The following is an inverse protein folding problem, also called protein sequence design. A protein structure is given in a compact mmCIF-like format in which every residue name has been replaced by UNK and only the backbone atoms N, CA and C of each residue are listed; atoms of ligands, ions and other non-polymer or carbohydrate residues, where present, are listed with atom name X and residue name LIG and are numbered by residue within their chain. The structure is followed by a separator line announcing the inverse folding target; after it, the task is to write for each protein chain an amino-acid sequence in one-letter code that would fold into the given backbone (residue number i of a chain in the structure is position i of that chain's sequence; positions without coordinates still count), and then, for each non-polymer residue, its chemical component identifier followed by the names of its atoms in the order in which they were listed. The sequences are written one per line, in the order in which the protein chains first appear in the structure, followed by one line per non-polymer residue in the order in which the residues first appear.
data_IF_015816201630
#
_entry.id   IF_015816201630
#
_cell.length_a   1.000
_cell.length_b   1.000
_cell.length_c   1.000
_cell.angle_alpha   90.00
_cell.angle_beta   90.00
_cell.angle_gamma   90.00
#
_symmetry.space_group_name_H-M   'P 1'
#
loop_
_entity.id
_entity.type
_entity.pdbx_description
1 polymer ?
#
# COMPACT_ATOMS: atom_id res chain seq x y z
N UNK A 1 39.50 -3.31 -3.70
CA UNK A 1 38.43 -2.99 -3.26
C UNK A 1 37.51 -2.18 -4.14
N UNK A 2 36.79 -2.32 -5.43
CA UNK A 2 35.80 -1.55 -6.35
C UNK A 2 35.48 -0.34 -5.50
N UNK A 3 35.78 0.43 -5.74
CA UNK A 3 35.06 1.99 -5.00
C UNK A 3 33.69 1.83 -6.50
N UNK A 4 32.48 1.44 -5.52
CA UNK A 4 31.23 1.37 -6.12
C UNK A 4 30.74 3.09 -5.61
N UNK A 5 30.86 3.95 -6.80
CA UNK A 5 30.53 5.06 -6.93
C UNK A 5 29.41 5.12 -6.92
N UNK A 6 28.31 5.15 -5.56
CA UNK A 6 27.09 5.35 -5.43
C UNK A 6 26.57 6.83 -5.68
N UNK A 7 26.38 7.70 -6.14
CA UNK A 7 25.58 8.42 -6.34
C UNK A 7 24.12 8.53 -5.92
N UNK A 8 24.04 9.92 -4.72
CA UNK A 8 23.25 9.94 -3.92
C UNK A 8 21.98 10.13 -4.78
N UNK A 9 20.42 9.67 -4.34
CA UNK A 9 19.19 9.77 -4.93
C UNK A 9 19.33 9.64 -6.72
N UNK A 10 20.49 8.89 -7.13
CA UNK A 10 20.35 8.07 -8.60
C UNK A 10 20.17 6.56 -7.97
N UNK A 11 19.65 5.89 -6.86
CA UNK A 11 19.24 4.57 -6.96
C UNK A 11 17.87 4.24 -7.82
N UNK A 12 17.75 3.15 -8.00
CA UNK A 12 16.66 2.86 -8.78
C UNK A 12 15.67 2.51 -7.52
N UNK A 13 14.61 3.28 -7.67
CA UNK A 13 13.34 2.86 -6.78
C UNK A 13 12.10 1.96 -7.48
N UNK A 14 12.20 1.39 -8.38
CA UNK A 14 10.56 1.04 -9.21
C UNK A 14 10.00 0.08 -8.41
N UNK A 15 10.81 -0.72 -7.37
CA UNK A 15 10.16 -1.97 -6.57
C UNK A 15 9.50 -0.74 -5.29
N UNK A 16 10.07 -0.30 -4.70
CA UNK A 16 9.44 1.22 -3.71
C UNK A 16 8.20 1.21 -4.16
N UNK A 17 8.40 1.89 -5.52
CA UNK A 17 7.02 2.58 -6.14
C UNK A 17 6.06 1.80 -6.52
N UNK A 18 6.19 0.50 -6.54
CA UNK A 18 5.75 -0.50 -7.27
C UNK A 18 5.17 -1.05 -5.76
N UNK A 19 5.57 -1.40 -4.63
CA UNK A 19 5.17 -1.65 -3.20
C UNK A 19 4.26 -0.86 -2.56
N UNK A 20 4.80 0.58 -2.65
CA UNK A 20 3.64 1.91 -2.65
C UNK A 20 2.38 1.49 -3.41
N UNK A 21 1.95 1.54 -4.59
CA UNK A 21 1.07 1.52 -5.11
C UNK A 21 0.26 -0.06 -4.70
N UNK A 22 0.58 -0.87 -4.80
CA UNK A 22 0.17 -2.22 -4.46
C UNK A 22 -0.03 -2.30 -2.69
N UNK A 23 0.43 -1.15 -1.81
CA UNK A 23 0.31 -1.09 -0.35
C UNK A 23 -1.16 0.02 -0.26
N UNK A 24 -1.16 0.74 -1.21
CA UNK A 24 -2.75 1.72 -1.79
C UNK A 24 -3.70 1.02 -2.00
N UNK A 25 -3.44 0.32 -2.61
CA UNK A 25 -4.38 -0.81 -3.06
C UNK A 25 -4.80 -1.79 -2.29
N UNK A 26 -4.70 -1.94 -1.46
CA UNK A 26 -4.79 -2.86 -0.04
C UNK A 26 -5.21 -2.52 0.76
N UNK A 27 -4.95 -1.17 1.57
CA UNK A 27 -5.50 -0.59 2.28
C UNK A 27 -6.57 0.29 1.88
N UNK A 28 -6.72 0.88 0.65
CA UNK A 28 -8.19 0.95 0.03
C UNK A 28 -9.47 0.01 0.17
N UNK A 29 -9.00 -1.51 -0.42
CA UNK A 29 -10.02 -2.52 -0.42
C UNK A 29 -10.34 -3.02 1.31
N UNK A 30 -9.31 -2.76 1.81
CA UNK A 30 -9.56 -3.08 3.59
C UNK A 30 -10.86 -2.04 4.02
N UNK A 31 -10.46 -0.87 3.62
CA UNK A 31 -10.63 0.21 4.40
C UNK A 31 -12.29 0.15 3.63
N UNK A 32 -12.63 -0.27 2.43
CA UNK A 32 -14.17 -0.43 1.79
C UNK A 32 -15.06 -1.87 2.61
N UNK A 33 -14.23 -2.77 2.57
CA UNK A 33 -14.45 -4.02 3.41
C UNK A 33 -15.17 -3.49 4.81
N UNK A 34 -14.02 -3.31 5.48
CA UNK A 34 -14.92 -2.20 6.71
C UNK A 34 -15.75 -1.72 6.85
N UNK A 35 -16.14 -0.73 6.08
CA UNK A 35 -17.30 0.17 5.88
C UNK A 35 -18.34 -0.80 5.45
N UNK A 36 -18.25 -1.53 4.60
CA UNK A 36 -19.41 -2.47 4.05
C UNK A 36 -19.92 -3.26 5.11
N UNK A 37 -19.01 -4.43 6.08
CA UNK A 37 -19.07 -4.95 7.07
C UNK A 37 -19.96 -4.28 8.13
N UNK A 38 -18.99 -2.84 8.41
CA UNK A 38 -20.19 -1.74 8.70
C UNK A 38 -21.26 -1.79 9.20
N UNK A 39 -21.65 -1.22 8.02
CA UNK A 39 -23.15 -1.17 7.08
C UNK A 39 -24.20 -2.55 7.31
N UNK A 40 -23.67 -3.75 7.28
CA UNK A 40 -23.95 -5.00 7.45
C UNK A 40 -25.04 -5.45 8.47
N UNK A 41 -23.58 -5.31 9.52
CA UNK A 41 -23.56 -5.12 10.80
C UNK A 41 -24.98 -4.19 11.46
N UNK A 42 -25.29 -2.99 10.67
CA UNK A 42 -25.76 -1.76 11.30
C UNK A 42 -27.55 -2.35 10.67
N UNK A 43 -27.65 -3.15 10.01
CA UNK A 43 -28.72 -3.62 9.03
C UNK A 43 -28.97 -4.66 9.49
N UNK A 44 -28.62 -5.99 9.97
CA UNK A 44 -28.79 -7.03 10.61
C UNK A 44 -29.16 -6.90 11.92
N UNK A 45 -28.27 -6.09 12.67
CA UNK A 45 -28.32 -5.82 14.28
C UNK A 45 -28.61 -4.46 14.85
N UNK A 46 -29.13 -3.57 14.29
CA UNK A 46 -30.11 -2.42 14.25
C UNK A 46 -31.23 -2.74 15.14
#
# INVERSE_FOLDING_TARGET
MAEQHHEHGTMDITVQEKTFNGFMTAVTRTAIVIVVLLILLALVNA
#
